data_IF_734579762378
#
_entry.id   IF_734579762378
#
_cell.length_a   1.000
_cell.length_b   1.000
_cell.length_c   1.000
_cell.angle_alpha   90.00
_cell.angle_beta   90.00
_cell.angle_gamma   90.00
#
_symmetry.space_group_name_H-M   'P 1'
#
loop_
_entity.id
_entity.type
_entity.pdbx_description
1 polymer ?
#
# COMPACT_ATOMS: atom_id res chain seq x y z
N UNK A 1 4.14 -9.40 0.73
CA UNK A 1 4.60 -10.69 -0.23
C UNK A 1 5.38 -11.34 0.63
N UNK A 2 6.30 -11.14 1.35
CA UNK A 2 7.23 -12.15 2.35
C UNK A 2 6.42 -12.90 3.51
N UNK A 3 5.60 -11.95 4.33
CA UNK A 3 4.87 -12.02 5.55
C UNK A 3 4.15 -13.64 5.47
N UNK A 4 3.41 -12.98 3.94
CA UNK A 4 2.24 -13.97 3.63
C UNK A 4 3.12 -15.36 3.03
N UNK A 5 4.37 -15.81 2.77
CA UNK A 5 4.72 -16.13 2.35
C UNK A 5 5.99 -17.37 3.76
N UNK A 6 6.37 -16.50 4.44
CA UNK A 6 6.34 -16.94 5.62
C UNK A 6 5.58 -17.37 6.97
N UNK A 7 4.53 -16.85 6.74
CA UNK A 7 3.39 -17.15 7.54
C UNK A 7 2.64 -18.81 6.91
N UNK A 8 2.76 -18.63 5.26
CA UNK A 8 2.24 -20.16 5.10
C UNK A 8 2.99 -21.22 5.27
N UNK A 9 4.51 -20.79 5.11
CA UNK A 9 5.59 -22.36 5.42
C UNK A 9 5.67 -22.30 7.12
N UNK A 10 4.75 -21.42 7.82
CA UNK A 10 4.60 -22.18 9.25
C UNK A 10 3.82 -22.55 9.64
N UNK A 11 2.33 -22.64 8.60
CA UNK A 11 1.11 -22.84 8.97
C UNK A 11 0.48 -24.24 9.92
N UNK A 12 0.03 -24.17 10.97
CA UNK A 12 -0.37 -25.57 11.45
C UNK A 12 -2.02 -26.03 10.70
N UNK A 13 -1.54 -26.88 10.40
CA UNK A 13 -3.20 -27.68 10.02
C UNK A 13 -3.62 -28.21 10.82
N UNK A 14 -3.67 -28.57 11.96
CA UNK A 14 -4.44 -28.93 13.12
C UNK A 14 -5.49 -27.55 13.61
N UNK A 15 -4.65 -26.48 13.25
CA UNK A 15 -5.31 -25.25 14.01
C UNK A 15 -6.02 -24.44 12.61
N UNK A 16 -7.65 -24.76 12.45
CA UNK A 16 -8.72 -24.67 11.69
C UNK A 16 -8.34 -22.74 11.41
N UNK A 17 -8.12 -22.20 12.84
CA UNK A 17 -8.41 -20.94 12.85
C UNK A 17 -7.02 -20.07 12.09
N UNK A 18 -5.63 -20.88 12.30
CA UNK A 18 -4.44 -20.52 11.75
C UNK A 18 -4.40 -20.49 10.33
N UNK A 19 -5.29 -21.66 10.10
CA UNK A 19 -5.37 -22.35 8.55
C UNK A 19 -6.04 -21.00 7.66
N UNK A 20 -7.23 -20.22 8.59
CA UNK A 20 -8.45 -19.86 8.08
C UNK A 20 -7.94 -18.66 7.85
N UNK A 21 -6.99 -18.21 8.70
CA UNK A 21 -6.06 -16.37 8.62
C UNK A 21 -5.10 -16.89 7.77
N UNK A 22 -4.23 -17.95 7.67
CA UNK A 22 -3.39 -17.90 6.96
C UNK A 22 -3.80 -18.54 5.02
N UNK A 23 -4.72 -18.13 4.89
CA UNK A 23 -5.36 -18.35 3.91
C UNK A 23 -6.09 -17.32 3.52
N UNK A 24 -6.53 -16.70 4.28
CA UNK A 24 -7.08 -15.23 3.92
C UNK A 24 -5.99 -14.35 3.97
N UNK A 25 -4.79 -14.29 4.11
CA UNK A 25 -4.00 -13.12 3.95
C UNK A 25 -3.31 -14.03 2.70
N UNK A 26 -3.29 -14.70 2.34
CA UNK A 26 -2.95 -15.34 1.20
C UNK A 26 -3.88 -14.45 -0.10
N UNK A 27 -5.08 -14.93 -0.02
CA UNK A 27 -6.23 -14.23 -1.07
C UNK A 27 -5.93 -12.43 -0.83
N UNK A 28 -5.97 -11.95 0.31
CA UNK A 28 -5.54 -10.49 -0.15
C UNK A 28 -4.48 -9.89 -0.48
N UNK A 29 -3.22 -10.92 -0.69
CA UNK A 29 -2.25 -10.65 -1.45
C UNK A 29 -1.86 -10.72 -2.97
N UNK A 30 -2.72 -12.19 -3.37
CA UNK A 30 -3.25 -12.10 -4.87
C UNK A 30 -4.35 -11.05 -5.48
N UNK A 31 -5.50 -10.81 -4.27
CA UNK A 31 -6.28 -9.54 -5.18
C UNK A 31 -5.12 -8.28 -4.93
N UNK A 32 -4.46 -8.19 -4.31
CA UNK A 32 -3.59 -6.80 -4.42
C UNK A 32 -2.51 -6.83 -5.48
N UNK A 33 -2.49 -8.27 -6.08
CA UNK A 33 -1.71 -8.52 -7.20
C UNK A 33 -1.88 -8.45 -8.90
N UNK A 34 -3.37 -8.59 -8.00
CA UNK A 34 -4.50 -8.63 -9.24
C UNK A 34 -4.60 -6.96 -9.85
N UNK A 35 -5.11 -6.43 -8.87
CA UNK A 35 -5.24 -5.30 -9.33
C UNK A 35 -4.11 -3.85 -9.36
N UNK A 36 -2.84 -4.75 -8.87
CA UNK A 36 -1.61 -3.89 -9.50
C UNK A 36 -1.45 -4.48 -10.99
N UNK A 37 -1.81 -5.54 -11.54
CA UNK A 37 -1.86 -5.84 -13.08
C UNK A 37 -2.57 -5.31 -13.62
N UNK A 38 -3.89 -4.65 -13.08
CA UNK A 38 -5.28 -4.13 -13.63
C UNK A 38 -5.18 -2.56 -13.99
N UNK A 39 -4.63 -2.04 -13.19
CA UNK A 39 -3.83 -0.75 -13.35
C UNK A 39 -2.90 -0.52 -14.61
N UNK A 40 -2.03 -1.42 -14.55
CA UNK A 40 -0.84 -1.26 -15.62
C UNK A 40 -1.38 -1.39 -17.09
N UNK A 41 -2.32 -2.36 -16.95
CA UNK A 41 -3.17 -2.79 -18.39
C UNK A 41 -4.04 -2.42 -18.76
N UNK A 42 -4.47 -1.72 -18.07
CA UNK A 42 -5.64 -0.46 -18.37
C UNK A 42 -5.28 1.35 -18.78
N UNK A 43 -3.87 1.34 -17.77
CA UNK A 43 -3.77 2.71 -17.88
C UNK A 43 -2.20 2.88 -18.44
N UNK A 44 -1.62 2.21 -18.06
CA UNK A 44 0.33 2.16 -18.03
C UNK A 44 0.65 1.81 -19.47
N UNK A 45 0.17 0.32 -19.97
CA UNK A 45 0.32 0.31 -21.18
C UNK A 45 -0.43 0.30 -22.14
N UNK A 46 -1.60 1.21 -22.29
CA UNK A 46 -1.91 1.80 -23.21
C UNK A 46 -1.27 3.13 -23.40
N UNK A 47 -0.70 4.14 -22.24
CA UNK A 47 0.30 5.15 -22.19
C UNK A 47 1.58 5.15 -22.93
N UNK A 48 2.15 3.72 -22.73
CA UNK A 48 3.41 3.35 -23.63
C UNK A 48 3.26 2.92 -24.60
N UNK A 49 2.34 1.98 -25.07
CA UNK A 49 1.70 1.75 -26.48
C UNK A 49 1.64 3.04 -27.39
N UNK A 50 0.36 4.31 -26.77
CA UNK A 50 0.40 5.61 -27.61
C UNK A 50 1.84 6.32 -27.86
N UNK A 51 3.08 6.42 -27.35
CA UNK A 51 3.85 7.02 -28.15
C UNK A 51 5.49 6.20 -28.30
N UNK A 52 5.31 4.77 -27.90
CA UNK A 52 6.34 3.56 -28.37
C UNK A 52 5.77 2.24 -28.78
N UNK A 53 4.64 2.09 -29.78
CA UNK A 53 3.82 0.70 -30.70
C UNK A 53 5.18 0.09 -30.30
N UNK A 54 4.77 -1.45 -29.71
CA UNK A 54 5.52 -2.51 -29.48
C UNK A 54 5.68 -2.53 -28.23
N UNK A 55 6.26 -1.87 -27.91
CA UNK A 55 7.42 -1.49 -26.36
C UNK A 55 6.56 -2.42 -25.33
N UNK A 56 5.06 -2.32 -25.07
CA UNK A 56 4.76 -3.31 -23.80
C UNK A 56 4.40 -4.70 -24.38
N UNK A 57 4.34 -5.08 -25.85
CA UNK A 57 3.84 -6.33 -25.92
C UNK A 57 4.19 -7.72 -25.03
N UNK A 58 5.41 -8.05 -24.91
CA UNK A 58 6.20 -8.99 -24.19
C UNK A 58 5.73 -8.69 -22.62
N UNK A 59 5.50 -7.56 -21.95
CA UNK A 59 5.02 -7.64 -21.05
C UNK A 59 3.22 -7.64 -20.77
N UNK A 60 2.38 -7.87 -21.69
CA UNK A 60 1.65 -8.01 -21.94
C UNK A 60 1.24 -9.71 -22.07
N UNK A 61 2.39 -10.43 -22.45
CA UNK A 61 1.98 -11.45 -21.76
C UNK A 61 2.42 -12.32 -20.49
N UNK A 62 3.65 -11.87 -20.43
CA UNK A 62 3.75 -12.06 -18.87
C UNK A 62 2.83 -11.35 -18.16
N UNK A 63 2.11 -10.73 -18.36
CA UNK A 63 1.02 -10.27 -17.08
C UNK A 63 -0.44 -11.54 -17.47
N UNK A 64 -0.63 -12.23 -18.71
CA UNK A 64 -1.49 -13.23 -18.75
C UNK A 64 -0.73 -14.43 -17.95
N UNK A 65 0.50 -14.92 -18.05
CA UNK A 65 1.01 -16.00 -17.46
C UNK A 65 0.84 -15.52 -15.47
N UNK A 66 0.77 -14.57 -15.14
CA UNK A 66 0.64 -14.19 -13.75
C UNK A 66 -0.58 -13.82 -13.53
N UNK A 67 -1.46 -13.71 -14.52
CA UNK A 67 -2.63 -14.06 -14.15
C UNK A 67 -3.34 -15.24 -13.95
N UNK A 68 -2.77 -16.06 -14.84
CA UNK A 68 -2.82 -17.77 -14.58
C UNK A 68 -2.01 -18.22 -13.05
N UNK A 69 -1.03 -17.74 -13.15
CA UNK A 69 -0.48 -18.44 -12.21
C UNK A 69 -1.29 -17.93 -10.36
N UNK A 70 -2.17 -16.38 -10.69
CA UNK A 70 -2.73 -16.24 -9.51
C UNK A 70 -3.90 -17.00 -9.21
N UNK A 71 -4.86 -17.12 -10.40
CA UNK A 71 -6.25 -18.23 -10.55
C UNK A 71 -5.45 -19.79 -10.07
N UNK A 72 -4.85 -20.14 -10.29
CA UNK A 72 -3.93 -21.70 -10.06
C UNK A 72 -3.58 -21.50 -8.27
N UNK A 73 -2.96 -20.24 -7.83
CA UNK A 73 -3.09 -20.56 -6.18
C UNK A 73 -4.60 -20.35 -5.88
N UNK A 74 -5.43 -18.97 -6.00
CA UNK A 74 -6.26 -19.70 -5.46
C UNK A 74 -7.13 -20.47 -5.40
N UNK A 75 -7.26 -21.40 -6.66
CA UNK A 75 -7.69 -23.10 -6.66
C UNK A 75 -6.86 -24.17 -5.48
N UNK A 76 -5.79 -23.27 -5.37
CA UNK A 76 -4.69 -24.39 -4.25
C UNK A 76 -5.20 -23.59 -3.27
N UNK A 77 -5.47 -23.00 -2.86
CA UNK A 77 -5.55 -22.78 -1.20
C UNK A 77 -7.65 -22.52 -1.04
N UNK A 78 -8.26 -22.82 -2.02
CA UNK A 78 -9.53 -23.57 -2.05
C UNK A 78 -9.77 -24.68 -1.69
N UNK A 79 -8.75 -25.69 -2.46
CA UNK A 79 -8.54 -27.26 -2.29
C UNK A 79 -7.96 -27.35 -0.66
N UNK A 80 -6.61 -26.58 -0.14
CA UNK A 80 -6.84 -26.63 1.14
C UNK A 80 -7.35 -26.30 2.42
N UNK A 81 -8.41 -25.44 1.69
CA UNK A 81 -9.67 -25.27 3.01
C UNK A 81 -10.73 -26.18 2.87
N UNK A 82 -10.57 -26.99 1.70
CA UNK A 82 -11.59 -28.27 2.19
C UNK A 82 -11.33 -28.96 2.13
N UNK A 83 -9.59 -29.54 2.45
CA UNK A 83 -8.97 -30.31 2.55
C UNK A 83 -7.83 -30.42 2.99
N UNK A 84 -7.38 -29.76 4.48
CA UNK A 84 -5.94 -29.42 5.02
C UNK A 84 -5.06 -30.31 5.21
N UNK A 85 -4.38 -30.43 3.83
CA UNK A 85 -3.48 -31.91 3.34
C UNK A 85 -1.84 -31.53 3.66
N UNK A 86 -0.91 -32.13 4.30
CA UNK A 86 -0.18 -31.29 4.28
C UNK A 86 0.99 -31.19 2.88
N UNK A 87 0.93 -32.36 2.36
CA UNK A 87 1.23 -31.89 0.49
C UNK A 87 0.65 -31.19 0.06
N UNK A 88 -0.90 -30.91 0.21
CA UNK A 88 -1.47 -29.62 -0.74
C UNK A 88 -0.64 -28.02 -0.02
N UNK A 89 -0.36 -28.26 1.03
CA UNK A 89 -0.03 -26.96 2.01
C UNK A 89 1.41 -26.99 1.74
N UNK A 90 2.31 -27.89 1.46
CA UNK A 90 3.83 -27.31 0.70
C UNK A 90 3.91 -27.22 -0.96
N UNK A 91 2.51 -28.08 -1.63
CA UNK A 91 2.87 -27.10 -2.88
C UNK A 91 2.45 -25.77 -3.61
N UNK A 92 0.86 -25.66 -2.25
CA UNK A 92 0.98 -23.91 -1.99
C UNK A 92 1.62 -22.99 -1.81
N UNK A 93 2.60 -23.75 -0.67
CA UNK A 93 4.06 -22.62 -0.51
C UNK A 93 4.69 -22.73 -1.62
N UNK A 94 5.46 -23.95 -2.00
CA UNK A 94 6.32 -23.41 -3.37
C UNK A 94 5.69 -22.96 -4.25
N UNK A 95 4.67 -23.01 -4.45
CA UNK A 95 4.32 -22.59 -5.94
C UNK A 95 3.63 -21.00 -5.85
N UNK A 96 3.68 -20.47 -4.90
CA UNK A 96 3.71 -19.45 -3.89
C UNK A 96 5.02 -18.44 -3.79
N UNK A 97 6.03 -19.42 -3.46
CA UNK A 97 6.76 -18.87 -3.35
C UNK A 97 7.88 -18.15 -4.74
N UNK A 98 7.47 -19.55 -6.30
CA UNK A 98 7.92 -19.34 -7.49
C UNK A 98 7.21 -17.73 -8.16
N UNK A 99 5.79 -17.45 -7.46
CA UNK A 99 5.42 -16.52 -7.80
C UNK A 99 5.50 -15.32 -7.22
N UNK A 100 6.01 -15.14 -5.96
CA UNK A 100 6.69 -14.06 -5.33
C UNK A 100 8.14 -13.33 -6.02
N UNK A 101 8.76 -14.47 -6.43
CA UNK A 101 10.79 -14.41 -7.35
C UNK A 101 10.17 -13.84 -8.51
N UNK A 102 9.02 -14.43 -9.24
CA UNK A 102 8.73 -13.65 -10.84
C UNK A 102 7.93 -12.68 -10.63
N UNK A 103 7.46 -12.41 -9.35
CA UNK A 103 6.86 -10.72 -9.53
C UNK A 103 7.89 -9.96 -8.60
N UNK A 104 8.86 -10.61 -8.24
CA UNK A 104 9.95 -8.93 -8.25
C UNK A 104 10.58 -8.79 -9.04
N UNK A 105 10.70 -9.45 -10.30
CA UNK A 105 12.06 -9.73 -11.43
C UNK A 105 11.12 -8.49 -12.20
N UNK A 106 9.61 -9.13 -12.35
CA UNK A 106 8.66 -8.30 -13.14
C UNK A 106 8.34 -6.62 -12.57
N UNK A 107 8.57 -6.51 -11.24
CA UNK A 107 8.18 -5.26 -10.89
C UNK A 107 9.66 -4.47 -11.12
N UNK A 108 10.55 -5.14 -11.06
CA UNK A 108 11.74 -4.23 -11.31
C UNK A 108 12.23 -3.82 -12.75
N UNK A 109 11.43 -5.00 -13.55
CA UNK A 109 11.68 -4.44 -15.03
C UNK A 109 10.80 -3.09 -15.07
N UNK A 110 9.57 -3.03 -14.82
CA UNK A 110 8.36 -2.18 -14.86
C UNK A 110 9.17 -0.81 -14.08
N UNK A 111 9.70 -1.05 -12.98
CA UNK A 111 10.07 0.30 -12.30
C UNK A 111 11.50 0.76 -13.13
N UNK A 112 12.38 0.12 -13.51
CA UNK A 112 13.22 0.53 -14.64
C UNK A 112 12.89 1.01 -15.84
N UNK A 113 12.30 -0.10 -16.68
CA UNK A 113 11.98 0.22 -18.06
C UNK A 113 10.80 0.95 -18.50
N UNK A 114 9.48 0.83 -17.44
CA UNK A 114 8.73 1.46 -17.64
C UNK A 114 8.70 2.85 -17.73
N UNK A 115 8.67 3.28 -16.46
CA UNK A 115 8.69 4.56 -15.71
C UNK A 115 9.81 5.04 -16.66
N UNK A 116 10.96 4.89 -16.88
CA UNK A 116 11.74 5.14 -18.02
C UNK A 116 11.16 5.68 -19.29
N UNK A 117 10.38 4.92 -19.79
CA UNK A 117 9.72 5.20 -21.21
C UNK A 117 8.59 6.09 -20.90
N UNK A 118 7.85 5.93 -19.91
CA UNK A 118 6.89 6.89 -19.59
C UNK A 118 7.43 8.66 -19.28
N UNK A 119 8.57 8.36 -18.82
CA UNK A 119 9.09 10.09 -18.04
C UNK A 119 9.89 10.45 -19.18
N UNK A 120 10.81 10.20 -20.53
CA UNK A 120 11.04 10.29 -21.53
C UNK A 120 9.97 10.71 -22.67
N UNK A 121 8.77 10.35 -22.33
CA UNK A 121 7.94 10.60 -23.71
C UNK A 121 6.65 11.09 -23.31
N UNK A 122 6.64 11.76 -21.95
CA UNK A 122 5.58 12.26 -20.94
C UNK A 122 5.96 13.61 -20.31
N UNK A 123 5.00 14.74 -20.63
CA UNK A 123 5.33 15.94 -19.86
C UNK A 123 4.69 15.17 -18.01
N UNK A 124 5.33 16.15 -17.42
CA UNK A 124 5.06 16.32 -16.08
C UNK A 124 3.76 15.99 -15.29
N UNK A 125 2.73 17.17 -16.20
CA UNK A 125 1.70 17.15 -16.35
C UNK A 125 0.80 16.14 -16.81
N UNK A 126 0.80 16.05 -17.59
CA UNK A 126 0.41 14.58 -18.43
C UNK A 126 0.77 13.18 -17.47
N UNK A 127 1.32 12.91 -16.77
CA UNK A 127 2.12 11.84 -15.91
C UNK A 127 1.64 11.86 -14.38
N UNK A 128 1.37 13.60 -13.72
CA UNK A 128 0.21 13.66 -12.86
C UNK A 128 -0.98 13.73 -13.22
N UNK A 129 -1.64 13.75 -14.23
CA UNK A 129 -3.16 13.40 -14.75
C UNK A 129 -2.89 11.89 -15.18
N UNK A 130 -2.02 11.29 -15.29
CA UNK A 130 -2.36 9.73 -15.55
C UNK A 130 -2.57 8.97 -14.05
N UNK A 131 -1.60 9.86 -12.78
CA UNK A 131 -1.54 9.20 -11.80
C UNK A 131 -2.57 9.63 -11.09
N UNK A 132 -3.36 10.64 -11.27
CA UNK A 132 -4.77 11.13 -10.56
C UNK A 132 -5.64 10.28 -11.28
N UNK A 133 -5.61 9.63 -12.15
CA UNK A 133 -6.65 8.71 -12.72
C UNK A 133 -6.29 7.35 -11.98
N UNK A 134 -5.27 6.84 -11.89
CA UNK A 134 -5.05 5.40 -10.74
C UNK A 134 -5.81 5.80 -9.59
N UNK A 135 -4.82 6.92 -9.00
CA UNK A 135 -5.85 7.21 -7.94
C UNK A 135 -6.96 7.30 -7.26
N UNK A 136 -8.25 7.64 -8.20
CA UNK A 136 -9.23 7.99 -8.69
C UNK A 136 -10.38 6.35 -8.41
N UNK A 137 -9.50 5.36 -9.33
CA UNK A 137 -9.86 4.09 -9.72
C UNK A 137 -9.57 3.27 -8.35
N UNK A 138 -8.96 3.30 -7.44
CA UNK A 138 -8.72 2.56 -6.13
C UNK A 138 -9.64 2.81 -5.29
N UNK A 139 -10.15 2.05 -5.00
CA UNK A 139 -11.21 2.03 -4.10
C UNK A 139 -10.86 1.94 -2.76
N UNK A 140 -11.76 2.07 -1.73
CA UNK A 140 -11.67 1.98 -0.17
C UNK A 140 -10.44 0.60 0.05
N UNK A 141 -11.08 -0.56 -0.25
CA UNK A 141 -10.72 -1.95 0.16
C UNK A 141 -9.58 -2.14 -0.53
N UNK A 142 -9.04 -1.64 -1.74
CA UNK A 142 -8.06 -1.46 -2.54
C UNK A 142 -6.88 -0.73 -2.10
N UNK A 143 -6.99 0.81 -1.62
CA UNK A 143 -6.73 1.19 -1.02
C UNK A 143 -5.86 0.62 0.52
N UNK A 144 -6.78 0.13 1.45
CA UNK A 144 -6.09 -0.21 2.69
C UNK A 144 -4.92 -1.71 2.36
N UNK A 145 -5.46 -2.71 1.41
CA UNK A 145 -4.25 -3.70 1.21
C UNK A 145 -3.27 -2.79 0.87
N UNK A 146 -3.28 -1.86 -0.23
CA UNK A 146 -1.92 -1.35 -0.66
C UNK A 146 -0.73 -0.72 0.62
N UNK A 147 -1.93 0.00 1.75
CA UNK A 147 -1.50 0.73 2.50
C UNK A 147 -0.86 -0.52 3.42
N UNK A 148 -1.45 -1.65 3.47
CA UNK A 148 -0.89 -2.64 4.74
C UNK A 148 0.69 -3.21 4.01
N UNK A 149 0.63 -2.61 2.89
CA UNK A 149 2.43 -3.16 2.36
C UNK A 149 3.25 -1.91 2.10
N UNK A 150 3.15 -0.64 2.00
CA UNK A 150 3.37 0.52 2.08
C UNK A 150 3.67 1.38 3.39
N UNK A 151 2.81 0.64 4.25
CA UNK A 151 3.30 1.42 5.69
C UNK A 151 4.50 0.88 6.57
N UNK A 152 4.66 -0.25 5.96
CA UNK A 152 6.43 -0.57 6.42
C UNK A 152 7.30 -0.17 6.24
N UNK A 153 7.49 0.12 5.01
CA UNK A 153 8.50 1.12 4.54
C UNK A 153 8.87 2.25 4.56
N UNK A 154 7.48 3.26 5.33
CA UNK A 154 7.75 4.55 5.66
C UNK A 154 8.17 4.96 7.10
N UNK A 155 8.94 6.09 7.14
CA UNK A 155 9.97 6.27 8.13
C UNK A 155 8.55 6.21 9.66
N UNK A 156 8.82 6.01 9.86
CA UNK A 156 7.73 6.70 11.24
C UNK A 156 7.11 7.59 11.97
N UNK A 157 7.73 8.59 11.41
CA UNK A 157 6.89 10.34 11.67
C UNK A 157 5.96 10.60 10.19
N UNK A 158 6.57 9.86 8.97
CA UNK A 158 5.98 9.91 7.93
C UNK A 158 4.11 8.90 8.04
N UNK A 159 4.48 7.66 8.53
CA UNK A 159 3.52 6.99 9.35
C UNK A 159 2.38 7.34 10.07
N UNK A 160 3.01 8.03 10.89
CA UNK A 160 2.06 8.89 11.83
C UNK A 160 1.50 9.60 11.60
N UNK A 161 2.05 10.56 10.85
CA UNK A 161 0.79 11.52 9.74
C UNK A 161 -0.19 11.21 9.02
N UNK A 162 0.18 9.95 8.23
CA UNK A 162 -0.41 9.29 6.99
C UNK A 162 -1.60 8.69 8.08
N UNK A 163 -1.31 8.01 9.20
CA UNK A 163 -2.72 7.47 10.17
C UNK A 163 -3.33 8.89 10.73
N UNK A 164 -2.77 9.84 10.81
CA UNK A 164 -3.43 10.71 11.75
C UNK A 164 -4.61 11.36 10.94
N UNK A 165 -4.65 12.07 9.38
CA UNK A 165 -4.70 12.18 8.78
C UNK A 165 -6.02 11.13 7.84
N UNK A 166 -5.89 10.05 8.39
CA UNK A 166 -7.29 8.85 8.70
C UNK A 166 -8.87 9.59 9.56
N UNK A 167 -9.71 8.95 8.47
CA UNK A 167 -10.87 9.81 9.46
C UNK A 167 -10.66 8.20 10.50
N UNK A 168 -11.37 8.22 11.98
CA UNK A 168 -11.49 7.62 12.70
C UNK A 168 -12.17 6.29 11.71
N UNK A 169 -12.28 5.35 12.07
CA UNK A 169 -13.09 3.82 12.04
C UNK A 169 -14.45 4.37 12.26
N UNK A 170 -15.28 4.36 11.47
CA UNK A 170 -16.65 4.66 12.26
C UNK A 170 -16.91 3.57 13.28
N UNK A 171 -17.26 4.27 14.37
CA UNK A 171 -17.46 3.62 15.84
C UNK A 171 -18.89 2.70 15.09
N UNK A 172 -18.68 1.49 15.22
CA UNK A 172 -19.51 0.02 14.93
C UNK A 172 -20.95 0.37 16.12
N UNK A 173 -21.81 1.26 16.00
CA UNK A 173 -22.82 1.18 16.97
C UNK A 173 -23.05 0.00 17.65
N UNK A 174 -22.23 0.33 18.85
CA UNK A 174 -22.55 -1.51 19.58
C UNK A 174 -23.13 -2.25 19.53
N UNK A 175 -22.91 -3.26 18.91
CA UNK A 175 -23.45 -4.69 19.74
C UNK A 175 -23.11 -4.36 21.56
N UNK A 176 -23.66 -4.90 22.17
CA UNK A 176 -23.07 -4.82 23.84
C UNK A 176 -22.67 -5.44 23.87
N UNK A 177 -21.12 -5.38 24.17
CA UNK A 177 -20.39 -6.48 24.73
C UNK A 177 -21.18 -6.27 26.42
N UNK A 178 -20.90 -6.95 26.68
CA UNK A 178 -20.90 -6.93 28.61
C UNK A 178 -19.90 -6.10 28.75
N UNK A 179 -19.58 -5.15 29.22
CA UNK A 179 -18.46 -4.10 29.61
C UNK A 179 -17.75 -5.15 30.86
N UNK A 180 -16.51 -5.28 30.65
CA UNK A 180 -15.67 -6.22 31.58
C UNK A 180 -16.14 -6.16 32.97
N UNK A 181 -16.91 -6.88 33.55
CA UNK A 181 -17.08 -6.90 35.00
C UNK A 181 -15.50 -7.25 35.37
N UNK A 182 -14.42 -6.07 35.69
CA UNK A 182 -13.82 -5.90 36.59
C UNK A 182 -13.05 -4.82 37.15
N UNK A 183 -13.86 -4.06 38.50
CA UNK A 183 -13.26 -3.81 39.38
C UNK A 183 -12.79 -4.13 40.17
N UNK A 184 -11.55 -3.77 40.22
CA UNK A 184 -10.27 -4.37 41.16
C UNK A 184 -10.36 -3.43 42.35
N UNK A 185 -11.13 -3.97 43.33
CA UNK A 185 -11.38 -3.40 44.82
C UNK A 185 -9.77 -3.77 45.28
N UNK A 186 -9.11 -3.31 46.36
CA UNK A 186 -7.93 -3.13 47.08
C UNK A 186 -8.56 -3.61 48.25
N UNK A 187 -8.51 -5.19 48.77
CA UNK A 187 -9.04 -5.39 49.98
C UNK A 187 -7.76 -6.22 50.53
N UNK A 188 -7.59 -6.21 52.23
CA UNK A 188 -5.90 -6.78 52.53
C UNK A 188 -6.44 -8.27 52.80
N UNK A 189 -5.17 -8.64 52.52
CA UNK A 189 -4.21 -9.69 53.60
C UNK A 189 -4.30 -11.32 53.20
N UNK A 190 -3.42 -11.98 52.99
CA UNK A 190 -3.01 -13.68 52.65
C UNK A 190 -4.24 -14.37 52.21
N UNK A 191 -4.53 -15.00 51.38
CA UNK A 191 -4.84 -16.24 51.26
C UNK A 191 -5.09 -16.35 49.21
N UNK A 192 -4.02 -17.56 48.82
CA UNK A 192 -4.78 -17.55 47.17
C UNK A 192 -5.22 -19.17 46.98
N UNK A 193 -6.56 -18.85 47.19
CA UNK A 193 -7.30 -20.22 47.14
C UNK A 193 -8.17 -19.70 45.23
N UNK A 194 -7.74 -20.81 44.31
CA UNK A 194 -8.04 -20.81 43.48
C UNK A 194 -9.37 -22.14 43.33
N UNK A 195 -10.44 -21.28 42.91
CA UNK A 195 -11.92 -22.36 42.24
C UNK A 195 -12.56 -22.19 41.30
N UNK A 196 -12.72 -23.33 40.68
CA UNK A 196 -13.27 -23.30 38.90
C UNK A 196 -14.53 -22.82 39.23
N UNK A 197 -14.48 -21.66 38.20
CA UNK A 197 -15.82 -21.32 37.62
C UNK A 197 -17.00 -22.46 36.85
N UNK A 198 -18.53 -22.23 37.20
CA UNK A 198 -19.33 -23.36 36.14
C UNK A 198 -18.93 -22.85 34.88
N UNK A 199 -19.53 -23.71 33.94
CA UNK A 199 -19.30 -22.98 32.47
C UNK A 199 -21.01 -21.88 32.26
N UNK A 200 -20.41 -21.05 30.81
CA UNK A 200 -21.62 -19.78 30.89
C UNK A 200 -22.80 -20.84 30.04
N UNK A 201 -23.98 -20.10 30.33
CA UNK A 201 -25.43 -20.97 29.54
C UNK A 201 -25.17 -20.53 28.22
N UNK A 202 -25.85 -21.88 27.61
CA UNK A 202 -26.09 -21.55 26.18
C UNK A 202 -26.89 -20.69 25.34
N UNK A 203 -26.69 -19.95 24.60
CA UNK A 203 -27.70 -19.29 23.80
C UNK A 203 -28.65 -19.82 23.46
N UNK A 204 -30.04 -19.13 22.70
CA UNK A 204 -31.19 -20.10 22.45
C UNK A 204 -31.38 -19.69 21.00
N UNK A 205 -31.39 -20.47 20.30
CA UNK A 205 -32.01 -20.48 18.97
C UNK A 205 -33.07 -20.47 18.49
N UNK A 206 -33.36 -19.73 17.09
CA UNK A 206 -34.73 -19.14 16.87
C UNK A 206 -35.89 -20.23 16.43
N UNK A 207 -36.98 -20.45 16.79
CA UNK A 207 -37.71 -21.85 15.97
C UNK A 207 -38.58 -20.47 15.04
N UNK A 208 -39.19 -21.03 13.77
CA UNK A 208 -39.18 -20.62 12.80
C UNK A 208 -40.91 -20.46 12.71
N UNK A 209 -41.05 -19.71 11.77
CA UNK A 209 -42.35 -19.82 11.34
C UNK A 209 -42.22 -19.29 9.54
N UNK A 210 -42.82 -19.98 8.58
CA UNK A 210 -43.40 -19.45 7.40
C UNK A 210 -44.98 -19.96 6.76
N UNK A 211 -45.57 -19.25 5.71
CA UNK A 211 -45.46 -18.85 4.92
C UNK A 211 -46.59 -18.27 4.02
N UNK A 212 -46.67 -17.19 3.41
CA UNK A 212 -47.61 -16.60 2.06
C UNK A 212 -48.93 -16.20 2.45
N UNK A 213 -48.99 -14.49 2.12
CA UNK A 213 -50.15 -14.39 1.45
C UNK A 213 -49.67 -12.71 0.42
N UNK A 214 -50.72 -13.01 -0.94
CA UNK A 214 -50.52 -11.71 -1.73
C UNK A 214 -51.43 -10.72 -1.34
N UNK A 215 -50.87 -9.52 -1.82
CA UNK A 215 -52.18 -8.47 -2.15
C UNK A 215 -51.30 -7.15 -2.52
N UNK A 216 -51.52 -6.86 -3.69
CA UNK A 216 -51.29 -5.36 -4.02
C UNK A 216 -51.13 -4.10 -3.33
N UNK A 217 -50.51 -3.35 -3.40
CA UNK A 217 -50.80 -1.93 -3.53
C UNK A 217 -49.20 -0.59 -3.74
N UNK A 218 -49.48 0.16 -5.01
CA UNK A 218 -48.28 0.82 -5.21
C UNK A 218 -47.72 1.84 -4.30
N UNK A 219 -46.49 1.61 -3.80
CA UNK A 219 -45.96 3.07 -3.27
C UNK A 219 -44.28 3.37 -4.10
N UNK A 220 -43.89 4.39 -4.70
CA UNK A 220 -42.36 4.75 -5.02
C UNK A 220 -41.51 4.12 -4.32
N UNK A 221 -40.76 3.52 -5.56
CA UNK A 221 -39.23 3.28 -4.35
C UNK A 221 -38.51 4.60 -4.92
N UNK A 222 -38.41 5.39 -3.91
CA UNK A 222 -37.22 5.90 -3.73
C UNK A 222 -36.27 5.89 -3.25
N UNK A 223 -35.24 5.53 -4.17
CA UNK A 223 -33.69 5.20 -4.10
C UNK A 223 -33.08 5.99 -2.99
N UNK A 224 -32.51 5.56 -2.23
CA UNK A 224 -32.08 6.41 -0.68
C UNK A 224 -30.84 6.34 -1.77
N UNK A 225 -29.95 6.87 -2.49
CA UNK A 225 -28.16 6.58 -3.08
C UNK A 225 -27.52 6.93 -1.32
N UNK A 226 -26.92 5.96 -0.92
CA UNK A 226 -25.82 5.83 -0.42
C UNK A 226 -24.66 7.02 -0.68
N UNK A 227 -24.51 7.83 0.32
CA UNK A 227 -23.49 9.05 -0.02
C UNK A 227 -21.84 8.35 -0.27
N UNK A 228 -21.32 9.15 -1.64
CA UNK A 228 -19.99 8.33 -1.95
C UNK A 228 -18.78 8.63 -0.70
N UNK A 229 -18.67 7.89 -0.03
CA UNK A 229 -17.75 7.42 0.94
C UNK A 229 -16.13 7.64 0.36
N UNK A 230 -16.32 6.91 -1.23
CA UNK A 230 -14.60 7.20 -1.93
C UNK A 230 -13.81 8.12 -2.18
N UNK A 231 -14.71 9.17 -2.15
CA UNK A 231 -14.24 10.69 -2.71
C UNK A 231 -13.24 11.05 -1.22
N UNK A 232 -13.55 10.87 -0.24
CA UNK A 232 -12.59 11.62 0.52
C UNK A 232 -11.25 10.64 1.37
N UNK A 233 -10.90 9.46 0.58
CA UNK A 233 -9.27 8.73 0.20
C UNK A 233 -8.29 9.45 -0.62
N UNK A 234 -8.74 9.86 -2.09
CA UNK A 234 -8.02 10.54 -3.20
C UNK A 234 -7.56 12.17 -2.36
N UNK A 235 -8.37 12.99 -1.64
CA UNK A 235 -8.40 14.03 -1.24
C UNK A 235 -7.18 14.24 -0.16
N UNK A 236 -6.81 12.68 0.63
CA UNK A 236 -5.63 12.52 1.65
C UNK A 236 -4.51 12.15 1.19
N UNK A 237 -4.04 12.02 -0.19
CA UNK A 237 -3.25 11.36 -0.71
C UNK A 237 -2.95 12.49 -1.54
N UNK A 238 -3.69 13.13 -2.40
CA UNK A 238 -3.91 14.95 -3.30
C UNK A 238 -3.92 15.58 -1.76
N UNK A 239 -2.73 16.15 -1.83
CA UNK A 239 -2.46 17.83 -0.83
C UNK A 239 -1.66 17.03 0.57
N UNK A 240 -0.79 17.76 0.47
CA UNK A 240 0.73 18.31 1.55
C UNK A 240 0.32 19.73 1.14
N UNK A 241 -0.23 20.99 0.81
CA UNK A 241 -0.06 22.29 0.82
C UNK A 241 0.47 22.25 2.63
N UNK A 242 2.13 22.77 2.64
CA UNK A 242 2.23 22.35 4.37
C UNK A 242 2.00 23.74 4.67
N UNK A 243 1.26 24.03 5.97
CA UNK A 243 1.28 24.82 6.75
C UNK A 243 2.46 25.21 7.72
N UNK A 244 3.41 25.86 7.72
CA UNK A 244 4.59 26.57 8.60
C UNK A 244 4.43 25.26 10.14
N UNK A 245 5.28 24.46 9.78
CA UNK A 245 5.41 23.36 11.25
C UNK A 245 6.49 24.13 12.36
N UNK A 246 5.61 24.46 13.79
CA UNK A 246 6.54 24.77 14.69
C UNK A 246 7.65 23.77 14.95
N UNK A 247 8.63 24.40 15.66
CA UNK A 247 10.26 23.95 15.33
C UNK A 247 10.11 22.62 16.34
N UNK A 248 10.96 21.53 15.40
CA UNK A 248 11.47 20.04 15.80
C UNK A 248 12.92 20.35 15.65
N UNK A 249 13.68 20.10 17.55
CA UNK A 249 14.98 20.54 17.54
C UNK A 249 16.12 19.11 16.68
N UNK A 250 15.76 18.74 15.81
CA UNK A 250 16.49 17.13 15.38
C UNK A 250 16.36 16.81 13.86
N UNK A 251 15.84 17.71 13.11
CA UNK A 251 15.64 17.69 11.45
C UNK A 251 17.45 17.74 11.20
N UNK A 252 17.72 16.70 10.34
CA UNK A 252 19.21 17.50 9.36
C UNK A 252 18.50 18.02 8.42
N UNK A 253 17.74 18.14 7.92
CA UNK A 253 17.07 19.76 6.75
C UNK A 253 16.88 20.83 7.53
N UNK A 254 16.69 20.95 9.46
CA UNK A 254 16.30 22.14 9.63
C UNK A 254 16.95 23.27 9.27
N UNK A 255 16.22 23.88 8.59
CA UNK A 255 17.02 25.66 8.35
C UNK A 255 17.59 25.35 6.90
N UNK A 256 17.50 23.80 6.19
CA UNK A 256 17.93 23.81 4.64
C UNK A 256 17.07 24.42 3.92
N UNK A 257 17.52 25.23 2.86
CA UNK A 257 16.50 25.68 2.06
C UNK A 257 16.33 24.94 0.79
N UNK A 258 15.28 24.47 0.04
CA UNK A 258 15.26 23.51 -1.54
C UNK A 258 16.49 24.14 -2.27
N UNK A 259 16.80 25.60 -1.86
CA UNK A 259 17.73 26.21 -2.66
C UNK A 259 19.23 25.57 -2.70
N UNK A 260 19.60 25.58 -1.34
CA UNK A 260 20.27 25.38 -0.43
C UNK A 260 20.94 23.91 -1.14
N UNK A 261 19.71 23.28 -1.09
CA UNK A 261 20.03 21.23 -1.42
C UNK A 261 20.33 21.41 -3.11
N UNK A 262 19.55 22.19 -4.08
CA UNK A 262 19.88 22.15 -5.44
C UNK A 262 21.32 22.76 -5.75
N UNK A 263 21.91 23.92 -4.91
CA UNK A 263 23.26 23.86 -5.11
C UNK A 263 24.49 23.21 -4.53
N UNK A 264 24.00 22.80 -3.45
CA UNK A 264 24.66 21.29 -2.62
C UNK A 264 25.19 19.91 -3.93
N UNK A 265 24.01 19.99 -4.46
CA UNK A 265 23.80 18.70 -5.37
C UNK A 265 24.14 18.98 -7.07
N UNK A 266 24.26 20.05 -7.27
CA UNK A 266 24.62 20.98 -8.38
C UNK A 266 26.68 21.19 -8.21
N UNK A 267 26.74 20.99 -7.20
CA UNK A 267 28.07 21.64 -6.84
C UNK A 267 28.86 20.16 -6.73
N UNK A 268 28.23 19.21 -6.22
CA UNK A 268 28.84 17.94 -6.01
C UNK A 268 28.65 16.89 -6.83
N UNK A 269 28.05 17.26 -8.18
CA UNK A 269 27.39 16.31 -8.75
C UNK A 269 27.85 16.55 -10.85
N UNK A 270 27.27 18.13 -10.40
CA UNK A 270 26.97 18.48 -11.89
C UNK A 270 26.11 18.82 -12.28
N UNK A 271 25.40 19.44 -13.04
CA UNK A 271 24.26 19.49 -14.49
C UNK A 271 24.20 17.92 -14.51
N UNK A 272 24.78 17.81 -15.41
CA UNK A 272 24.85 16.39 -16.12
C UNK A 272 24.77 15.41 -14.91
N UNK A 273 25.98 15.27 -14.41
CA UNK A 273 25.47 14.18 -13.24
C UNK A 273 24.15 14.28 -12.29
N UNK A 274 23.84 15.45 -12.08
CA UNK A 274 21.90 15.35 -11.81
C UNK A 274 20.97 14.87 -12.50
N UNK A 275 21.22 14.78 -13.82
CA UNK A 275 20.49 14.72 -15.14
C UNK A 275 20.76 13.38 -15.20
N UNK A 276 21.58 12.26 -14.85
CA UNK A 276 21.61 11.08 -14.81
C UNK A 276 20.98 10.63 -13.59
N UNK A 277 21.32 10.76 -12.63
CA UNK A 277 20.47 10.39 -11.08
C UNK A 277 19.06 10.95 -11.15
N UNK A 278 18.65 11.84 -11.45
CA UNK A 278 17.27 12.40 -11.78
C UNK A 278 16.88 13.03 -12.69
N UNK A 279 15.93 12.09 -13.97
CA UNK A 279 16.05 12.86 -15.20
C UNK A 279 15.08 13.42 -15.18
N UNK A 280 15.17 14.67 -14.60
CA UNK A 280 13.99 15.79 -15.03
C UNK A 280 14.57 16.80 -16.15
N UNK A 281 13.63 16.95 -16.77
CA UNK A 281 13.96 17.97 -17.59
C UNK A 281 14.66 19.26 -17.39
N UNK A 282 14.42 19.63 -16.09
CA UNK A 282 14.96 21.40 -15.78
C UNK A 282 16.55 20.82 -15.53
N UNK A 283 16.96 19.79 -15.46
CA UNK A 283 18.59 19.09 -14.96
C UNK A 283 19.54 19.32 -16.32
N UNK A 284 18.31 18.45 -17.31
CA UNK A 284 18.96 18.59 -18.75
C UNK A 284 19.27 19.39 -20.13
N UNK A 285 18.03 20.19 -20.09
CA UNK A 285 17.61 21.33 -20.60
C UNK A 285 17.93 22.75 -20.17
N UNK A 286 18.93 23.82 -20.54
CA UNK A 286 19.02 24.58 -19.73
C UNK A 286 18.93 25.34 -18.30
N UNK A 287 19.55 23.76 -17.60
CA UNK A 287 19.89 24.11 -16.12
C UNK A 287 20.38 25.10 -15.43
N UNK A 288 19.57 25.72 -14.41
CA UNK A 288 20.18 26.67 -13.67
C UNK A 288 19.46 26.42 -11.90
N UNK A 289 19.72 27.05 -11.47
CA UNK A 289 19.25 26.23 -10.19
C UNK A 289 17.72 27.46 -10.06
N UNK A 290 16.98 28.75 -10.85
CA UNK A 290 16.44 29.17 -10.67
C UNK A 290 14.92 28.64 -11.57
N UNK A 291 15.76 27.73 -12.65
CA UNK A 291 14.50 26.54 -13.28
C UNK A 291 14.32 25.69 -12.95
N UNK A 292 15.29 25.02 -11.75
CA UNK A 292 14.70 23.92 -10.58
C UNK A 292 14.07 24.78 -9.34
N UNK A 293 14.47 25.54 -9.53
CA UNK A 293 13.78 25.92 -7.82
C UNK A 293 11.86 26.16 -8.24
N UNK A 294 11.85 26.82 -9.64
CA UNK A 294 10.36 27.17 -9.84
C UNK A 294 9.54 25.77 -10.43
N UNK A 295 10.11 24.77 -10.84
CA UNK A 295 10.07 23.72 -11.25
C UNK A 295 9.66 22.68 -10.22
N UNK A 296 10.09 22.45 -8.91
CA UNK A 296 10.50 21.89 -7.81
C UNK A 296 9.17 22.58 -6.56
N UNK A 297 9.12 23.94 -6.72
CA UNK A 297 8.27 24.32 -5.87
C UNK A 297 6.56 24.02 -6.56
N UNK A 298 6.71 23.77 -7.84
CA UNK A 298 5.27 23.15 -8.20
C UNK A 298 5.21 21.57 -8.54
N UNK A 299 6.46 20.90 -8.48
CA UNK A 299 6.21 19.47 -8.80
C UNK A 299 7.20 18.74 -6.93
N UNK A 300 5.57 18.39 -6.18
CA UNK A 300 6.43 18.01 -5.12
C UNK A 300 7.03 16.61 -5.13
N UNK A 301 6.78 15.62 -5.73
CA UNK A 301 7.43 14.34 -5.75
C UNK A 301 8.95 14.40 -6.45
N UNK A 302 9.12 15.50 -7.46
CA UNK A 302 10.13 15.69 -7.60
C UNK A 302 11.27 16.51 -6.58
N UNK A 303 10.57 17.40 -6.02
CA UNK A 303 11.08 17.94 -4.91
C UNK A 303 11.63 16.92 -3.46
N UNK A 304 10.80 15.56 -3.88
CA UNK A 304 11.34 14.65 -2.62
C UNK A 304 11.90 13.82 -2.99
N UNK A 305 12.23 13.65 -4.32
CA UNK A 305 13.35 12.73 -4.95
C UNK A 305 14.92 13.91 -4.89
N UNK A 306 14.58 15.13 -5.11
CA UNK A 306 15.91 15.32 -5.10
C UNK A 306 16.26 15.86 -3.39
N UNK A 307 15.39 16.01 -2.55
CA UNK A 307 15.51 15.94 -1.21
C UNK A 307 16.17 14.76 -0.61
N UNK A 308 15.70 13.71 -1.07
CA UNK A 308 16.09 12.07 -0.84
C UNK A 308 17.63 11.77 -1.42
N UNK A 309 17.81 12.28 -2.73
CA UNK A 309 19.55 12.03 -2.95
C UNK A 309 19.99 13.24 -2.93
N UNK A 310 19.86 14.29 -1.82
CA UNK A 310 20.74 15.09 -0.92
C UNK A 310 20.99 14.34 0.57
N UNK A 311 20.28 13.97 0.69
CA UNK A 311 19.97 13.02 2.15
C UNK A 311 20.96 11.89 2.25
N UNK A 312 21.14 11.29 0.83
CA UNK A 312 21.84 10.67 0.60
C UNK A 312 23.24 10.67 0.69
N UNK A 313 23.80 11.98 -0.38
CA UNK A 313 24.76 12.51 -0.63
C UNK A 313 25.56 12.86 0.95
N UNK A 314 24.62 13.37 1.57
CA UNK A 314 25.36 13.75 2.63
C UNK A 314 25.80 12.52 4.08
N UNK A 315 24.94 11.32 3.48
CA UNK A 315 24.97 10.34 4.34
C UNK A 315 26.23 9.95 4.13
N UNK A 316 26.82 10.04 2.44
CA UNK A 316 28.17 9.39 2.03
C UNK A 316 29.17 10.13 2.31
N UNK A 317 29.41 11.87 2.18
CA UNK A 317 30.05 12.30 2.72
C UNK A 317 30.62 12.14 4.57
N UNK A 318 29.37 11.82 5.36
CA UNK A 318 29.82 11.53 6.61
C UNK A 318 30.68 10.26 7.01
N UNK A 319 30.13 9.41 5.81
CA UNK A 319 31.05 7.77 6.09
C UNK A 319 32.11 8.03 5.61
N UNK A 320 32.86 8.82 4.30
CA UNK A 320 34.20 8.97 3.69
C UNK A 320 34.73 10.30 4.89
N UNK A 321 34.30 11.08 5.43
CA UNK A 321 34.71 11.78 6.59
C UNK A 321 35.54 11.06 7.65
N UNK A 322 34.43 10.23 8.16
CA UNK A 322 34.86 9.02 9.34
C UNK A 322 35.77 8.30 8.73
N UNK A 323 36.14 7.57 7.97
CA UNK A 323 37.55 6.66 7.55
C UNK A 323 38.33 7.62 7.20
N UNK A 324 39.17 8.55 7.50
CA UNK A 324 39.63 9.38 7.29
C UNK A 324 40.68 10.08 8.42
N UNK A 325 40.12 9.75 9.68
CA UNK A 325 40.57 10.18 11.23
C UNK A 325 40.30 9.14 11.96
#
# INVERSE_FOLDING_TARGET
MTDTLHGLGRLDLGDAQELAAGLDQLDALLDAASFHLRHENDVIHPAIEARHPGASHRIAAEHREHLEAIATLRTQAAALRAQPVAAAAHRLYRQLAAFIAENFEHMDVEESRHNQALWAAYSDAELQAMEGRILASIGPQEMTLWLRWMLPAFRPTERAQLIAGMPPRPRRRGWPWPARCWTARPGPSSAKHWTRRPPCPAWPRPEGAAPDAMRDGSAASSARALPAHGAQWGQNLAMHEASPPAAQPRNPLHGVTLEAIVRALEAHYGWPGLAQRIPLRCFSQDPSVSSSLKFLRKTPWARDKVEGLYLFMEREKRRTHGRAG
#
